data_IF_076963937835
#
_entry.id   IF_076963937835
#
_cell.length_a   1.000
_cell.length_b   1.000
_cell.length_c   1.000
_cell.angle_alpha   90.00
_cell.angle_beta   90.00
_cell.angle_gamma   90.00
#
_symmetry.space_group_name_H-M   'P 1'
#
loop_
_entity.id
_entity.type
_entity.pdbx_description
1 polymer ?
#
# COMPACT_ATOMS: atom_id res chain seq x y z
N UNK A 1 5.42 -5.90 19.45
CA UNK A 1 5.64 -6.02 17.88
C UNK A 1 4.27 -6.06 17.53
N UNK A 2 3.48 -5.43 16.76
CA UNK A 2 2.52 -5.20 15.83
C UNK A 2 2.32 -6.29 14.95
N UNK A 3 1.62 -7.51 14.85
CA UNK A 3 1.54 -8.27 14.33
C UNK A 3 0.35 -8.18 12.80
N UNK A 4 1.12 -8.27 11.68
CA UNK A 4 0.17 -7.93 10.95
C UNK A 4 -0.59 -9.28 9.78
N UNK A 5 -1.73 -9.10 9.91
CA UNK A 5 -2.32 -10.02 8.83
C UNK A 5 -2.80 -9.92 7.32
N UNK A 6 -2.18 -10.24 6.18
CA UNK A 6 -2.20 -9.87 4.70
C UNK A 6 -3.67 -9.85 4.32
N UNK A 7 -3.99 -9.26 3.88
CA UNK A 7 -5.78 -9.53 2.88
C UNK A 7 -5.32 -9.39 1.64
N UNK A 8 -5.25 -8.10 0.90
CA UNK A 8 -5.44 -7.90 -0.72
C UNK A 8 -4.03 -7.48 -1.38
N UNK A 9 -3.99 -7.48 -2.23
CA UNK A 9 -2.47 -6.49 -2.91
C UNK A 9 -3.26 -5.88 -4.07
N UNK A 10 -2.34 -4.76 -4.36
CA UNK A 10 -2.94 -3.88 -5.07
C UNK A 10 -1.72 -2.77 -5.95
N UNK A 11 -1.51 -1.75 -6.77
CA UNK A 11 -0.80 -1.42 -7.53
C UNK A 11 -0.96 0.10 -7.69
N UNK A 12 -0.08 1.09 -7.59
CA UNK A 12 0.19 2.44 -8.05
C UNK A 12 1.01 2.34 -8.69
N UNK A 13 1.12 1.77 -9.98
CA UNK A 13 1.96 1.97 -11.42
C UNK A 13 1.40 2.91 -12.15
N UNK A 14 2.15 3.90 -13.26
CA UNK A 14 1.92 4.75 -14.28
C UNK A 14 1.16 3.88 -15.34
N UNK A 15 1.46 2.51 -15.06
CA UNK A 15 0.62 2.00 -16.58
C UNK A 15 -1.25 2.07 -15.96
N UNK A 16 -1.31 2.27 -14.61
CA UNK A 16 -2.34 1.83 -13.93
C UNK A 16 -3.89 3.48 -14.02
N UNK A 17 -2.44 4.21 -13.85
CA UNK A 17 -2.78 5.93 -14.10
C UNK A 17 -1.65 6.59 -14.89
N UNK A 18 -3.25 7.43 -14.96
CA UNK A 18 -2.66 8.91 -15.78
C UNK A 18 -1.08 9.06 -14.87
N UNK A 19 0.16 9.79 -15.46
CA UNK A 19 0.84 10.45 -14.64
C UNK A 19 0.58 11.51 -13.79
N UNK A 20 0.10 12.71 -13.79
CA UNK A 20 -0.75 13.71 -12.71
C UNK A 20 -1.73 12.69 -11.64
N UNK A 21 -2.15 12.03 -11.89
CA UNK A 21 -2.83 11.22 -11.09
C UNK A 21 -2.14 10.01 -10.31
N UNK A 22 -1.03 9.49 -10.92
CA UNK A 22 -0.24 8.50 -9.87
C UNK A 22 0.84 9.91 -9.22
N UNK A 23 1.35 10.75 -9.81
CA UNK A 23 1.98 11.87 -8.98
C UNK A 23 1.10 12.46 -7.73
N UNK A 24 -0.56 12.14 -7.73
CA UNK A 24 -0.89 12.96 -7.05
C UNK A 24 -1.22 11.83 -5.64
N UNK A 25 -1.61 10.54 -5.96
CA UNK A 25 -1.88 9.75 -4.80
C UNK A 25 -0.19 9.40 -4.22
N UNK A 26 1.08 8.90 -5.03
CA UNK A 26 2.02 8.90 -4.21
C UNK A 26 2.31 10.47 -3.50
N UNK A 27 1.73 11.45 -3.76
CA UNK A 27 2.13 12.39 -2.85
C UNK A 27 0.99 12.63 -1.09
N UNK A 28 0.06 12.02 -1.29
CA UNK A 28 -1.04 11.50 -0.83
C UNK A 28 -0.45 10.65 0.54
N UNK A 29 -0.01 9.55 -0.42
CA UNK A 29 0.60 8.42 0.20
C UNK A 29 2.06 8.61 1.06
N UNK A 30 2.45 10.02 0.71
CA UNK A 30 3.76 10.20 1.30
C UNK A 30 5.42 9.65 1.01
N UNK A 31 4.36 9.28 -0.21
CA UNK A 31 6.49 8.48 -1.00
C UNK A 31 6.80 9.05 -2.31
N UNK A 32 8.07 9.44 -2.38
CA UNK A 32 8.06 9.59 -4.06
C UNK A 32 7.87 9.32 -4.98
N UNK A 33 7.35 9.66 -6.08
CA UNK A 33 7.02 9.31 -7.52
C UNK A 33 8.44 8.55 -7.92
N UNK A 34 8.29 7.38 -7.81
CA UNK A 34 9.35 6.56 -8.79
C UNK A 34 8.55 6.36 -10.42
N UNK A 35 9.85 5.91 -11.31
CA UNK A 35 9.66 5.82 -12.66
C UNK A 35 8.57 4.32 -13.18
N UNK A 36 8.49 3.12 -12.08
CA UNK A 36 7.72 2.57 -12.55
C UNK A 36 6.64 2.07 -11.86
N UNK A 37 6.13 2.64 -10.19
CA UNK A 37 5.28 2.64 -9.49
C UNK A 37 5.49 2.21 -7.77
N UNK A 38 4.72 1.48 -7.39
CA UNK A 38 4.52 0.76 -6.32
C UNK A 38 3.74 -0.24 -5.90
N UNK A 39 4.31 -1.40 -5.72
CA UNK A 39 3.68 -2.67 -4.73
C UNK A 39 2.66 -2.45 -3.74
N UNK A 40 1.43 -2.87 -3.15
CA UNK A 40 0.80 -2.27 -1.91
C UNK A 40 0.54 -3.81 -1.69
N UNK A 41 0.86 -4.33 -0.39
CA UNK A 41 -0.02 -5.02 0.26
C UNK A 41 -0.96 -4.50 1.39
N UNK A 42 -2.41 -5.20 1.14
CA UNK A 42 -3.46 -4.38 2.23
C UNK A 42 -3.10 -5.36 3.84
N UNK A 43 -3.35 -4.70 4.88
CA UNK A 43 -2.57 -5.70 6.12
C UNK A 43 -4.03 -5.02 6.89
N UNK A 44 -4.43 -5.83 7.95
CA UNK A 44 -4.87 -5.74 9.16
C UNK A 44 -4.34 -6.13 10.53
N UNK A 45 -4.46 -5.50 11.16
CA UNK A 45 -3.96 -5.68 12.70
C UNK A 45 -5.09 -6.54 13.55
N UNK A 46 -4.54 -6.97 14.68
CA UNK A 46 -5.01 -7.84 16.17
C UNK A 46 -6.33 -7.13 16.01
N UNK A 47 -6.39 -5.72 16.00
CA UNK A 47 -7.64 -4.93 16.05
C UNK A 47 -8.65 -4.39 15.37
N UNK A 48 -8.43 -5.40 14.07
CA UNK A 48 -9.42 -4.67 12.73
C UNK A 48 -8.55 -4.00 11.89
N UNK A 49 -7.52 -2.90 12.48
CA UNK A 49 -6.93 -1.61 11.78
C UNK A 49 -6.58 -2.09 10.80
N UNK A 50 -6.65 -1.27 9.67
CA UNK A 50 -6.28 -1.06 8.42
C UNK A 50 -4.98 -0.77 8.33
N UNK A 51 -4.30 -1.88 7.35
CA UNK A 51 -2.90 -0.46 6.95
C UNK A 51 -2.24 -1.32 5.72
N UNK A 52 -1.29 -0.20 5.26
CA UNK A 52 -0.92 -0.58 3.99
C UNK A 52 0.79 -0.80 3.71
N UNK A 53 1.57 -1.88 3.11
CA UNK A 53 2.69 -1.65 3.26
C UNK A 53 2.85 -1.61 1.63
N UNK A 54 4.30 -0.99 1.78
CA UNK A 54 4.66 -0.05 0.82
C UNK A 54 5.81 -0.81 -0.08
N UNK A 55 6.11 -1.04 -1.18
CA UNK A 55 6.92 -1.60 -1.93
C UNK A 55 7.31 -1.08 -3.08
N UNK A 56 8.69 -0.77 -3.40
CA UNK A 56 9.54 -0.22 -4.71
C UNK A 56 9.18 -1.43 -5.64
N UNK A 57 9.61 -2.74 -5.19
CA UNK A 57 9.65 -4.23 -5.41
C UNK A 57 8.41 -4.47 -6.18
N UNK A 58 7.92 -4.07 -7.59
CA UNK A 58 7.28 -4.82 -8.48
C UNK A 58 6.96 -6.62 -8.42
N UNK A 59 8.21 -6.78 -8.96
CA UNK A 59 8.39 -8.01 -8.85
C UNK A 59 8.26 -9.02 -8.24
N UNK A 60 8.50 -8.91 -6.47
CA UNK A 60 8.38 -9.32 -5.08
C UNK A 60 6.80 -9.19 -5.15
N UNK A 61 6.30 -7.87 -5.00
CA UNK A 61 4.99 -7.95 -4.98
C UNK A 61 3.90 -8.90 -5.92
N UNK A 62 4.04 -8.74 -7.17
CA UNK A 62 3.61 -9.75 -8.16
C UNK A 62 3.69 -10.68 -7.70
N UNK A 63 5.00 -11.44 -7.52
CA UNK A 63 5.76 -13.17 -7.38
C UNK A 63 4.14 -13.09 -5.89
N UNK A 64 4.56 -12.61 -4.66
CA UNK A 64 3.73 -13.03 -3.96
C UNK A 64 2.59 -13.16 -4.00
N UNK A 65 1.42 -11.87 -4.61
CA UNK A 65 -0.04 -12.25 -5.18
C UNK A 65 -0.21 -13.28 -6.23
N UNK A 66 0.65 -13.66 -6.80
CA UNK A 66 1.02 -14.62 -7.78
C UNK A 66 0.40 -16.28 -6.84
N UNK A 67 1.45 -16.41 -5.74
CA UNK A 67 1.83 -17.57 -4.86
C UNK A 67 1.21 -17.44 -4.10
N UNK A 68 0.09 -16.63 -3.38
CA UNK A 68 -0.51 -15.82 -2.40
C UNK A 68 -1.74 -14.83 -2.57
N UNK A 69 -3.06 -15.69 -3.89
CA UNK A 69 -3.90 -14.41 -4.23
C UNK A 69 -4.74 -13.64 -3.26
N UNK A 70 -4.85 -14.47 -1.63
CA UNK A 70 -5.62 -13.47 -0.68
C UNK A 70 -4.26 -13.73 0.36
N UNK A 71 -3.83 -12.49 0.98
CA UNK A 71 -3.01 -12.55 1.70
C UNK A 71 -2.72 -14.06 3.00
N UNK A 72 -1.65 -14.32 3.06
CA UNK A 72 -1.36 -15.53 3.73
C UNK A 72 -0.82 -15.04 5.14
N UNK A 73 -2.06 -15.61 6.07
CA UNK A 73 -1.68 -15.19 7.23
C UNK A 73 0.22 -16.18 7.49
N UNK A 74 1.16 -15.41 8.77
CA UNK A 74 2.20 -16.05 8.46
C UNK A 74 3.13 -16.28 7.89
N UNK A 75 2.75 -15.35 6.51
CA UNK A 75 4.16 -14.78 5.72
C UNK A 75 4.91 -14.00 6.59
N UNK A 76 6.23 -14.09 6.76
CA UNK A 76 6.80 -13.38 7.23
C UNK A 76 7.58 -12.38 5.72
N UNK A 77 7.38 -11.06 6.32
CA UNK A 77 7.36 -10.54 4.79
C UNK A 77 8.87 -9.56 5.24
N UNK A 78 9.81 -9.56 4.95
CA UNK A 78 11.01 -9.01 5.29
C UNK A 78 11.07 -7.51 4.84
N UNK A 79 11.55 -6.81 5.97
CA UNK A 79 11.78 -6.09 6.70
C UNK A 79 12.21 -4.42 5.40
N UNK A 80 13.19 -5.47 4.34
CA UNK A 80 13.75 -4.51 3.22
C UNK A 80 12.59 -4.86 1.74
N UNK A 81 11.48 -5.61 2.08
CA UNK A 81 11.16 -5.59 0.93
C UNK A 81 9.70 -4.65 1.01
N UNK A 82 8.97 -4.15 2.19
CA UNK A 82 8.57 -2.92 2.34
C UNK A 82 9.12 -1.96 3.33
N UNK A 83 9.44 -0.78 2.62
CA UNK A 83 10.28 0.23 3.17
C UNK A 83 9.46 0.97 3.87
N UNK A 84 8.18 1.15 3.82
CA UNK A 84 6.84 1.97 4.71
C UNK A 84 6.06 1.02 4.79
N UNK A 85 5.18 1.18 6.19
CA UNK A 85 3.68 0.74 6.07
C UNK A 85 3.31 1.42 6.77
N UNK A 86 1.61 2.45 6.25
CA UNK A 86 1.38 3.33 6.56
C UNK A 86 -0.03 3.11 7.25
N UNK A 87 -1.04 3.43 7.81
CA UNK A 87 -2.14 3.71 8.28
C UNK A 87 -3.04 3.78 7.52
N UNK A 88 -4.36 2.86 7.07
CA UNK A 88 -5.47 3.26 6.69
C UNK A 88 -4.76 2.59 5.45
N UNK A 89 -5.98 2.14 4.31
CA UNK A 89 -5.84 2.05 2.55
C UNK A 89 -6.06 3.13 1.99
N UNK A 90 -5.29 2.92 0.68
CA UNK A 90 -5.26 3.88 0.16
C UNK A 90 -6.35 4.98 -0.41
N UNK A 91 -7.31 4.28 -0.60
CA UNK A 91 -9.22 5.37 -0.67
C UNK A 91 -9.18 6.57 0.84
N UNK A 92 -8.71 5.91 2.06
CA UNK A 92 -8.61 6.30 3.22
C UNK A 92 -7.79 7.31 3.43
N UNK A 93 -6.68 7.68 2.91
CA UNK A 93 -5.36 8.24 3.12
C UNK A 93 -5.83 10.10 2.34
N UNK A 94 -6.85 10.01 1.49
CA UNK A 94 -7.19 11.22 0.88
C UNK A 94 -8.17 11.16 1.52
N UNK A 95 -8.54 11.85 2.89
CA UNK A 95 -9.64 12.87 3.79
C UNK A 95 -8.87 14.11 3.81
N UNK A 96 -9.18 15.26 2.74
CA UNK A 96 -9.23 16.48 3.17
C UNK A 96 -9.70 16.81 4.37
N UNK A 97 -9.07 17.62 5.49
CA UNK A 97 -9.72 18.10 6.42
C UNK A 97 -11.50 18.42 6.13
N UNK A 98 -12.21 18.11 6.92
CA UNK A 98 -13.72 18.21 7.20
C UNK A 98 -14.26 20.06 6.70
N UNK A 99 -14.33 20.77 5.60
CA UNK A 99 -14.60 21.73 5.40
C UNK A 99 -14.99 22.73 6.69
N UNK A 100 -14.65 23.30 7.72
CA UNK A 100 -15.41 23.99 8.52
C UNK A 100 -16.13 24.96 7.92
N UNK A 101 -17.29 24.58 7.62
CA UNK A 101 -18.34 25.39 7.79
C UNK A 101 -18.41 26.29 8.56
N UNK A 102 -17.71 27.80 8.11
CA UNK A 102 -18.00 29.03 9.11
C UNK A 102 -19.07 29.66 8.61
#
# INVERSE_FOLDING_TARGET
>A
MTTYTPREYSYLTLERFEQDAYRLVCRVAGVPATTTGYGLLHLTDASETRWTAISEDLIYVGLLAALHPVGRAGLEIPANKFALIRRGWPDEWATPPARRSR
#
